data_IF_098397297418
#
_entry.id   IF_098397297418
#
_cell.length_a   1.000
_cell.length_b   1.000
_cell.length_c   1.000
_cell.angle_alpha   90.00
_cell.angle_beta   90.00
_cell.angle_gamma   90.00
#
_symmetry.space_group_name_H-M   'P 1'
#
loop_
_entity.id
_entity.type
_entity.pdbx_description
1 polymer ?
#
# COMPACT_ATOMS: atom_id res chain seq x y z
N UNK A 1 -0.92 14.00 -19.15
CA UNK A 1 -0.26 12.80 -19.42
C UNK A 1 0.09 12.93 -18.33
N UNK A 2 0.29 11.62 -17.37
CA UNK A 2 0.50 11.38 -16.16
C UNK A 2 2.73 11.47 -16.40
N UNK A 3 3.09 12.17 -15.61
CA UNK A 3 4.39 12.46 -15.86
C UNK A 3 5.17 11.00 -15.36
N UNK A 4 5.89 10.57 -15.36
CA UNK A 4 6.69 9.47 -15.15
C UNK A 4 7.50 10.20 -13.92
N UNK A 5 7.67 9.03 -12.38
CA UNK A 5 8.67 9.90 -11.45
C UNK A 5 8.41 8.31 -10.66
N UNK A 6 9.72 8.75 -9.91
CA UNK A 6 10.43 8.39 -8.93
C UNK A 6 10.94 8.87 -8.31
N UNK A 7 9.55 8.33 -6.71
CA UNK A 7 10.45 8.91 -5.13
C UNK A 7 10.85 7.73 -4.47
N UNK A 8 11.52 8.05 -3.82
CA UNK A 8 12.16 7.02 -2.40
C UNK A 8 12.57 8.14 -1.55
N UNK A 9 12.22 8.09 -0.55
CA UNK A 9 12.27 8.79 1.29
C UNK A 9 12.54 7.44 2.33
N UNK A 10 13.14 7.95 2.93
CA UNK A 10 12.89 7.58 4.22
C UNK A 10 12.75 8.77 5.38
N UNK A 11 11.79 8.44 6.50
CA UNK A 11 11.02 9.42 7.33
C UNK A 11 12.14 9.32 8.43
N UNK A 12 12.42 10.07 9.52
CA UNK A 12 13.25 9.61 10.67
C UNK A 12 11.75 10.15 11.26
N UNK A 13 10.79 11.21 11.48
CA UNK A 13 9.62 11.56 11.99
C UNK A 13 8.43 10.47 11.51
N UNK A 14 7.49 9.52 12.31
CA UNK A 14 6.59 8.72 12.13
C UNK A 14 5.18 10.21 11.54
N UNK A 15 5.34 11.29 11.84
CA UNK A 15 4.14 12.06 11.73
C UNK A 15 4.80 12.58 10.71
N UNK A 16 6.20 13.00 10.06
CA UNK A 16 6.24 13.58 8.39
C UNK A 16 5.95 12.17 7.97
N UNK A 17 6.03 11.03 7.87
CA UNK A 17 5.34 10.18 7.01
C UNK A 17 3.91 9.82 6.84
N UNK A 18 3.24 10.00 8.00
CA UNK A 18 1.76 10.34 8.18
C UNK A 18 0.88 11.36 7.62
N UNK A 19 1.32 12.39 7.57
CA UNK A 19 1.35 13.53 6.19
C UNK A 19 1.79 13.36 5.02
N UNK A 20 2.80 12.52 4.86
CA UNK A 20 2.65 12.12 3.79
C UNK A 20 2.01 11.29 3.23
N UNK A 21 1.24 10.62 3.59
CA UNK A 21 0.20 9.38 3.32
C UNK A 21 -1.07 10.22 3.40
N UNK A 22 -0.95 11.04 4.30
CA UNK A 22 -2.28 11.94 3.85
C UNK A 22 -2.62 12.67 2.82
N UNK A 23 -1.76 12.96 1.88
CA UNK A 23 -1.84 12.95 0.65
C UNK A 23 -2.15 11.94 -0.37
N UNK A 24 -2.64 10.65 -0.19
CA UNK A 24 -3.23 9.83 -0.82
C UNK A 24 -4.32 9.49 -0.12
N UNK A 25 -4.81 10.03 0.90
CA UNK A 25 -6.08 9.50 1.17
C UNK A 25 -6.05 8.65 2.90
N UNK A 26 -4.44 8.35 2.84
CA UNK A 26 -4.37 7.50 3.80
C UNK A 26 -4.14 7.64 5.56
N UNK A 27 -4.90 7.48 6.35
CA UNK A 27 -4.60 7.98 7.72
C UNK A 27 -3.93 7.26 8.57
N UNK A 28 -2.76 6.88 8.57
CA UNK A 28 -2.10 6.30 9.71
C UNK A 28 -2.01 5.89 11.41
N UNK A 29 -2.09 5.31 12.43
CA UNK A 29 -1.68 5.59 13.40
C UNK A 29 -0.73 4.47 14.43
N UNK A 30 0.00 5.03 14.93
CA UNK A 30 1.32 4.36 15.55
C UNK A 30 0.37 3.55 16.67
N UNK A 31 0.52 2.32 16.63
CA UNK A 31 -0.12 1.70 17.49
C UNK A 31 1.05 0.87 18.84
N UNK A 32 2.33 0.62 18.36
CA UNK A 32 3.00 0.33 19.09
C UNK A 32 4.67 0.94 18.48
N UNK A 33 5.20 1.09 18.77
CA UNK A 33 6.95 1.79 18.25
C UNK A 33 7.93 0.67 17.72
N UNK A 34 7.98 0.92 16.71
CA UNK A 34 9.72 -0.03 16.41
C UNK A 34 10.83 0.27 16.12
N UNK A 35 12.07 -0.39 16.14
CA UNK A 35 13.62 0.43 16.05
C UNK A 35 13.79 0.90 14.79
N UNK A 36 12.99 1.47 13.74
CA UNK A 36 13.76 1.81 12.80
C UNK A 36 12.67 2.85 11.78
N UNK A 37 13.44 3.58 10.96
CA UNK A 37 12.93 4.42 10.02
C UNK A 37 11.86 3.88 9.37
N UNK A 38 10.60 4.83 8.88
CA UNK A 38 9.66 4.43 7.71
C UNK A 38 10.51 4.59 6.53
N UNK A 39 10.17 4.01 5.50
CA UNK A 39 10.72 4.16 4.03
C UNK A 39 9.50 4.05 3.00
N UNK A 40 9.41 5.16 2.09
CA UNK A 40 8.39 4.73 1.27
C UNK A 40 8.76 5.14 -0.17
N UNK A 41 9.11 4.34 -0.95
CA UNK A 41 9.63 3.95 -2.34
C UNK A 41 7.89 4.17 -3.39
N UNK A 42 8.09 5.08 -4.35
CA UNK A 42 7.04 4.90 -5.45
C UNK A 42 7.47 5.02 -7.10
N UNK A 43 7.13 4.38 -7.81
CA UNK A 43 6.93 4.70 -9.32
C UNK A 43 6.08 4.85 -9.93
N UNK A 44 5.69 6.03 -10.54
CA UNK A 44 4.38 6.36 -11.53
C UNK A 44 5.10 6.20 -13.17
N UNK A 45 4.26 5.09 -13.78
CA UNK A 45 4.96 4.58 -15.17
C UNK A 45 3.35 4.86 -16.06
N UNK A 46 3.46 6.48 -16.48
CA UNK A 46 1.68 6.69 -17.09
C UNK A 46 0.79 6.47 -16.24
N UNK A 47 -0.06 5.83 -16.10
CA UNK A 47 -1.53 5.79 -15.12
C UNK A 47 -1.09 4.19 -13.86
N UNK A 48 -0.25 3.96 -14.41
CA UNK A 48 0.37 2.81 -13.27
C UNK A 48 0.78 3.00 -12.42
N UNK A 49 0.71 2.71 -11.58
CA UNK A 49 1.64 3.14 -10.38
C UNK A 49 2.02 2.20 -9.10
N UNK A 50 3.18 1.49 -9.05
CA UNK A 50 3.71 0.36 -7.87
C UNK A 50 4.27 1.25 -6.92
N UNK A 51 4.34 0.86 -5.62
CA UNK A 51 4.94 0.99 -4.80
C UNK A 51 5.23 0.75 -3.45
N UNK A 52 6.82 0.22 -2.83
CA UNK A 52 6.62 0.13 -1.39
C UNK A 52 6.88 1.06 -0.57
N UNK A 53 6.31 0.20 1.09
CA UNK A 53 6.07 0.69 1.73
C UNK A 53 6.94 0.01 3.16
N UNK A 54 7.81 0.27 3.70
CA UNK A 54 8.24 -0.36 5.36
C UNK A 54 7.97 0.65 6.40
N UNK A 55 7.12 -0.31 7.05
CA UNK A 55 6.73 0.19 8.56
C UNK A 55 6.93 -0.62 9.40
N UNK A 56 8.27 -0.37 10.21
CA UNK A 56 8.56 -0.82 11.28
C UNK A 56 7.73 -1.14 12.69
N UNK A 57 7.09 -0.15 12.54
CA UNK A 57 5.85 0.15 13.62
C UNK A 57 4.57 -0.82 13.67
N UNK A 58 4.02 -1.41 14.68
CA UNK A 58 2.68 -1.47 14.68
C UNK A 58 1.56 -0.29 14.31
N UNK A 59 0.75 -0.43 13.67
CA UNK A 59 0.05 0.56 12.70
C UNK A 59 -1.70 0.60 12.84
N UNK A 60 -2.76 0.97 12.73
CA UNK A 60 -3.66 1.31 11.86
C UNK A 60 -3.68 1.84 11.18
N UNK A 61 -4.19 1.90 9.73
CA UNK A 61 -4.33 2.08 8.55
C UNK A 61 -5.58 2.43 8.23
N UNK A 62 -6.33 3.77 7.36
CA UNK A 62 -7.96 3.97 6.99
C UNK A 62 -7.43 4.85 5.69
N UNK A 63 -8.39 4.27 4.81
CA UNK A 63 -8.31 5.45 3.61
C UNK A 63 -8.77 4.74 2.38
N UNK A 64 -8.33 5.35 1.33
CA UNK A 64 -8.83 4.67 0.12
C UNK A 64 -7.38 4.45 -0.76
N UNK A 65 -7.29 3.38 -1.93
CA UNK A 65 -6.54 3.37 -3.04
C UNK A 65 -6.53 4.40 -3.88
N UNK A 66 -5.41 4.09 -4.24
CA UNK A 66 -5.56 5.51 -5.66
C UNK A 66 -6.40 4.49 -7.00
N UNK A 67 -7.23 5.94 -7.65
CA UNK A 67 -7.87 5.32 -8.89
C UNK A 67 -7.33 3.96 -9.60
N UNK A 68 -8.22 3.21 -10.02
CA UNK A 68 -7.60 1.95 -10.84
C UNK A 68 -7.78 0.91 -9.41
N UNK A 69 -7.24 -0.22 -10.43
CA UNK A 69 -7.50 -1.84 -9.12
C UNK A 69 -6.09 -1.66 -8.93
N UNK A 70 -5.76 -1.98 -7.54
CA UNK A 70 -4.80 -2.01 -6.35
C UNK A 70 -4.81 -3.30 -5.95
N UNK A 71 -3.57 -3.82 -6.16
CA UNK A 71 -2.97 -5.27 -5.87
C UNK A 71 -1.95 -5.08 -4.80
N UNK A 72 -1.86 -5.47 -3.81
CA UNK A 72 -1.29 -5.05 -2.59
C UNK A 72 -0.84 -6.55 -2.03
N UNK A 73 0.13 -6.81 -1.45
CA UNK A 73 0.78 -7.65 -0.60
C UNK A 73 2.04 -7.24 0.40
N UNK A 74 2.15 -8.03 1.59
CA UNK A 74 2.47 -8.21 2.84
C UNK A 74 4.21 -9.15 2.28
N UNK A 75 5.54 -8.70 2.77
CA UNK A 75 6.49 -9.71 3.30
C UNK A 75 7.28 -9.69 4.54
N UNK A 76 7.95 -10.51 4.11
CA UNK A 76 8.30 -10.62 5.45
C UNK A 76 8.24 -11.73 6.96
N UNK A 77 9.04 -12.30 7.49
CA UNK A 77 8.57 -13.34 8.11
C UNK A 77 7.44 -13.15 9.29
N UNK A 78 7.75 -11.37 10.11
CA UNK A 78 7.05 -11.23 11.07
C UNK A 78 6.17 -10.19 10.69
N UNK A 79 5.74 -9.87 9.24
CA UNK A 79 4.47 -8.75 8.92
C UNK A 79 3.13 -10.15 9.08
N UNK A 80 2.84 -9.13 10.40
CA UNK A 80 1.01 -10.16 10.03
C UNK A 80 -0.06 -8.84 9.69
N UNK A 81 -0.81 -8.97 9.38
CA UNK A 81 -2.10 -7.88 8.74
C UNK A 81 -3.13 -8.88 9.23
N UNK A 82 -4.05 -7.75 10.22
CA UNK A 82 -5.50 -8.28 9.83
C UNK A 82 -6.16 -7.28 8.60
N UNK A 83 -6.86 -7.50 7.83
CA UNK A 83 -7.52 -6.35 6.46
C UNK A 83 -8.75 -6.54 6.78
N UNK A 84 -9.98 -5.29 7.08
CA UNK A 84 -11.25 -5.55 7.23
C UNK A 84 -11.42 -6.47 8.18
N UNK A 85 -10.75 -6.40 9.22
CA UNK A 85 -11.29 -7.55 10.27
C UNK A 85 -10.65 -9.05 10.22
N UNK A 86 -10.13 -9.15 9.17
CA UNK A 86 -9.51 -10.30 8.65
C UNK A 86 -8.51 -10.57 8.47
N UNK A 87 -7.47 -11.60 8.99
CA UNK A 87 -6.35 -12.34 9.24
C UNK A 87 -6.12 -12.42 7.48
N UNK A 88 -4.91 -11.58 7.27
CA UNK A 88 -3.77 -12.06 5.77
C UNK A 88 -3.27 -13.48 5.50
N UNK A 89 -3.21 -14.26 5.37
CA UNK A 89 -1.95 -14.87 5.07
C UNK A 89 -0.74 -13.98 4.54
N UNK A 90 0.51 -14.91 5.08
CA UNK A 90 1.67 -14.44 4.88
C UNK A 90 2.13 -14.45 3.72
N UNK A 91 1.54 -15.15 2.36
CA UNK A 91 1.46 -15.09 1.07
C UNK A 91 -0.01 -14.67 0.76
N UNK A 92 -1.23 -13.72 0.99
CA UNK A 92 -2.53 -13.43 0.75
C UNK A 92 -2.06 -12.00 0.19
N UNK A 93 -2.39 -12.26 -1.08
CA UNK A 93 -2.86 -10.96 -1.91
C UNK A 93 -4.12 -10.50 -1.64
N UNK A 94 -3.87 -8.91 -0.93
CA UNK A 94 -5.46 -8.59 -0.94
C UNK A 94 -5.44 -7.14 -2.87
N UNK A 95 -6.90 -7.81 -3.14
CA UNK A 95 -7.13 -7.39 -4.40
C UNK A 95 -8.32 -5.86 -4.05
N UNK A 96 -7.68 -4.99 -4.35
CA UNK A 96 -9.09 -3.36 -4.00
C UNK A 96 -9.26 -3.34 -5.59
N UNK A 97 -10.97 -3.67 -5.50
CA UNK A 97 -11.58 -2.89 -6.64
C UNK A 97 -11.26 -1.00 -6.97
N UNK A 98 -11.49 -0.62 -7.44
CA UNK A 98 -11.89 1.13 -7.62
C UNK A 98 -11.88 1.40 -6.88
N UNK A 99 -11.54 2.83 -6.49
CA UNK A 99 -11.68 3.75 -5.28
C UNK A 99 -12.89 2.50 -4.11
N UNK A 100 -11.61 1.64 -3.55
CA UNK A 100 -12.19 1.03 -2.13
C UNK A 100 -11.63 1.09 -0.99
N UNK A 101 -12.64 1.14 0.15
CA UNK A 101 -11.53 1.26 1.47
C UNK A 101 -10.44 0.57 1.62
N UNK A 102 -9.51 1.19 2.35
CA UNK A 102 -8.43 0.78 3.45
C UNK A 102 -9.16 0.65 4.64
N UNK A 103 -8.60 -0.55 5.15
CA UNK A 103 -8.86 -0.90 6.58
C UNK A 103 -7.77 -2.03 6.97
N UNK A 104 -6.36 -1.32 7.40
CA UNK A 104 -5.49 -2.57 7.87
C UNK A 104 -4.96 -2.02 9.27
N UNK A 105 -5.06 -3.17 10.18
CA UNK A 105 -4.10 -3.09 11.16
C UNK A 105 -2.59 -3.77 10.94
N UNK A 106 -1.85 -3.53 11.29
CA UNK A 106 -0.34 -4.42 11.39
C UNK A 106 -0.22 -4.79 12.71
N UNK A 107 -0.29 -6.33 12.58
CA UNK A 107 0.27 -7.21 14.38
C UNK A 107 1.73 -7.33 14.31
N UNK A 108 2.29 -7.60 13.35
CA UNK A 108 3.90 -7.22 13.32
C UNK A 108 4.08 -6.12 13.16
N UNK A 109 6.38 -6.46 13.51
CA UNK A 109 6.90 -5.34 13.47
C UNK A 109 7.50 -5.96 11.81
N UNK A 110 8.27 -4.92 11.23
CA UNK A 110 8.52 -4.71 10.19
C UNK A 110 7.82 -5.12 8.93
N UNK A 111 6.74 -4.07 8.42
CA UNK A 111 5.97 -4.43 7.83
C UNK A 111 6.47 -4.07 6.10
N UNK A 112 6.88 -5.25 5.26
CA UNK A 112 7.00 -4.69 4.11
C UNK A 112 5.75 -4.66 3.35
N UNK A 113 5.13 -3.68 2.88
CA UNK A 113 3.86 -3.09 1.82
C UNK A 113 4.24 -2.95 0.35
N UNK A 114 3.60 -3.90 -0.59
CA UNK A 114 4.04 -3.94 -1.57
C UNK A 114 2.63 -3.75 -2.24
N UNK A 115 2.59 -2.17 -3.44
CA UNK A 115 1.45 -2.11 -4.12
C UNK A 115 1.47 -2.05 -5.69
N UNK A 116 0.63 -2.38 -6.48
CA UNK A 116 0.31 -2.55 -7.73
C UNK A 116 -0.80 -1.52 -8.07
N UNK A 117 -1.36 -0.71 -8.74
CA UNK A 117 -2.30 -0.45 -8.90
C UNK A 117 -2.22 0.22 -10.49
N UNK A 118 -2.93 -0.64 -11.42
CA UNK A 118 -3.32 -0.85 -12.53
C UNK A 118 -4.78 0.26 -13.42
N UNK A 119 -4.63 1.39 -13.95
CA UNK A 119 -6.19 1.14 -14.25
C UNK A 119 -6.94 0.63 -14.87
N UNK A 120 -8.20 0.20 -14.58
CA UNK A 120 -9.32 -0.43 -15.34
C UNK A 120 -9.18 -0.64 -16.52
N UNK A 121 -9.29 0.61 -17.40
CA UNK A 121 -8.92 0.40 -18.73
C UNK A 121 -7.91 -0.68 -19.63
N UNK A 122 -7.27 -1.07 -18.55
CA UNK A 122 -5.74 -1.45 -18.81
C UNK A 122 -5.93 -3.47 -18.74
N UNK A 123 -7.20 -3.38 -17.66
CA UNK A 123 -7.37 -4.70 -17.30
C UNK A 123 -8.27 -5.22 -18.33
N UNK A 124 -9.81 -4.20 -18.66
CA UNK A 124 -10.15 -4.39 -19.28
C UNK A 124 -10.29 -4.92 -20.65
N UNK A 125 -8.91 -4.26 -21.37
CA UNK A 125 -8.55 -4.30 -22.43
C UNK A 125 -8.23 -5.81 -23.34
N UNK A 126 -8.03 -6.80 -21.81
CA UNK A 126 -7.41 -8.62 -22.01
C UNK A 126 -8.76 -9.42 -21.82
N UNK A 127 -9.97 -8.83 -21.74
CA UNK A 127 -10.95 -9.76 -20.91
C UNK A 127 -11.86 -10.49 -22.45
N UNK A 128 -11.58 -9.73 -23.17
CA UNK A 128 -12.18 -10.43 -24.74
C UNK A 128 -10.93 -11.46 -25.45
N UNK A 129 -11.47 -12.64 -25.03
CA UNK A 129 -11.06 -13.91 -25.34
C UNK A 129 -12.54 -14.43 -26.45
N UNK A 130 -11.69 -14.19 -27.79
CA UNK A 130 -12.73 -14.34 -28.74
C UNK A 130 -13.16 -16.09 -28.78
N UNK A 131 -14.50 -16.32 -28.38
CA UNK A 131 -15.23 -17.61 -28.64
C UNK A 131 -14.91 -17.57 -30.65
#
# INVERSE_FOLDING_TARGET
>A
MAENFYFNRDFEAFEEFAENLRLWNIQIRKLQCGESTNTLKQLQLGEMQLAYGFVPDKTHQIGGTPPGRTIAFHAGRNSKLAWRKKEVPYNGLMIFPNNSELDAVTKGTHNHIYTITIPEDTLASRGEVEE
#
